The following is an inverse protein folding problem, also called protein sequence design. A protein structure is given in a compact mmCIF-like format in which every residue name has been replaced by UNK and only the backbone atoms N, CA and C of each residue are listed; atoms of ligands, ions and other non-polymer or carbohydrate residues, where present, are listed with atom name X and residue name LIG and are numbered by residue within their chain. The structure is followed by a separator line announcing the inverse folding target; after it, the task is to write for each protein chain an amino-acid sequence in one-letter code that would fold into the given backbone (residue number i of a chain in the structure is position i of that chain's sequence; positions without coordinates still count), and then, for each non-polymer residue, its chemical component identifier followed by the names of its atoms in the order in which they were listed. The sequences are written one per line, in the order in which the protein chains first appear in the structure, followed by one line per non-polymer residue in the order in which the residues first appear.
data_IF_289762702282
#
_entry.id   IF_289762702282
#
_cell.length_a   1.000
_cell.length_b   1.000
_cell.length_c   1.000
_cell.angle_alpha   90.00
_cell.angle_beta   90.00
_cell.angle_gamma   90.00
#
_symmetry.space_group_name_H-M   'P 1'
#
loop_
_entity.id
_entity.type
_entity.pdbx_description
1 polymer ?
#
# COMPACT_ATOMS: atom_id res chain seq x y z
N UNK A 1 5.76 31.98 -8.09
CA UNK A 1 5.39 31.80 -6.81
C UNK A 1 4.00 31.45 -6.46
N UNK A 2 2.98 32.36 -6.74
CA UNK A 2 1.57 32.34 -6.90
C UNK A 2 0.95 31.34 -7.63
N UNK A 3 1.28 31.03 -8.95
CA UNK A 3 0.56 29.97 -9.63
C UNK A 3 0.71 28.81 -9.09
N UNK A 4 1.77 28.58 -8.38
CA UNK A 4 2.15 26.86 -7.33
C UNK A 4 1.44 26.94 -6.11
N UNK A 5 1.00 28.01 -5.97
CA UNK A 5 0.02 28.25 -4.45
C UNK A 5 -1.28 27.79 -4.82
N UNK A 6 -2.10 28.67 -5.75
CA UNK A 6 -3.22 28.46 -6.25
C UNK A 6 -3.55 27.09 -7.03
N UNK A 7 -2.48 26.30 -7.07
CA UNK A 7 -2.66 24.40 -7.49
C UNK A 7 -2.71 23.72 -6.48
N UNK A 8 -2.03 23.71 -5.65
CA UNK A 8 -1.98 23.53 -4.26
C UNK A 8 -3.40 23.26 -3.71
N UNK A 9 -4.00 24.39 -3.31
CA UNK A 9 -5.49 24.52 -2.71
C UNK A 9 -6.79 23.82 -3.55
N UNK A 10 -6.51 24.04 -4.95
CA UNK A 10 -7.31 22.89 -5.51
C UNK A 10 -7.29 21.82 -5.15
N UNK A 11 -6.11 20.84 -5.28
CA UNK A 11 -5.57 19.56 -5.33
C UNK A 11 -5.94 18.25 -3.78
N UNK A 12 -5.52 19.47 -2.91
CA UNK A 12 -5.35 18.97 -1.36
C UNK A 12 -6.87 18.21 -1.76
N UNK A 13 -7.98 18.86 -1.26
CA UNK A 13 -9.23 18.96 -1.18
C UNK A 13 -9.76 17.62 -1.99
N UNK A 14 -9.31 17.37 -3.59
CA UNK A 14 -9.50 16.50 -4.45
C UNK A 14 -8.56 15.56 -3.72
N UNK A 15 -7.53 14.91 -3.75
CA UNK A 15 -6.77 14.18 -2.81
C UNK A 15 -7.24 13.36 -1.65
N UNK A 16 -7.66 14.42 -0.46
CA UNK A 16 -8.50 14.11 0.55
C UNK A 16 -10.19 13.31 0.30
N UNK A 17 -10.78 13.94 -0.54
CA UNK A 17 -12.06 13.01 -1.28
C UNK A 17 -12.12 11.88 -1.42
N UNK A 18 -10.51 11.85 -2.27
CA UNK A 18 -9.95 10.37 -2.95
C UNK A 18 -10.04 9.51 -2.04
N UNK A 19 -8.57 10.06 -0.96
CA UNK A 19 -8.36 9.35 0.30
C UNK A 19 -9.49 8.60 0.97
N UNK A 20 -10.68 9.67 1.42
CA UNK A 20 -11.97 9.54 2.25
C UNK A 20 -12.47 8.06 1.68
N UNK A 21 -12.65 8.58 -0.15
CA UNK A 21 -13.16 7.46 -0.76
C UNK A 21 -12.47 5.73 -0.29
N UNK A 22 -11.27 6.10 -0.40
CA UNK A 22 -10.50 4.50 -0.43
C UNK A 22 -10.58 3.96 0.82
N UNK A 23 -10.58 5.02 1.63
CA UNK A 23 -10.80 4.47 3.05
C UNK A 23 -12.18 4.12 3.59
N UNK A 24 -13.12 4.54 2.82
CA UNK A 24 -14.34 4.12 3.66
C UNK A 24 -14.74 3.17 2.46
N UNK A 25 -14.57 2.39 1.14
CA UNK A 25 -15.06 1.77 0.51
C UNK A 25 -14.21 0.37 0.88
N UNK A 26 -13.28 0.36 1.23
CA UNK A 26 -12.45 -0.84 1.84
C UNK A 26 -13.18 -1.18 3.28
N UNK A 27 -13.45 -0.28 4.39
CA UNK A 27 -13.74 -0.13 5.53
C UNK A 27 -15.96 -1.02 5.16
N UNK A 28 -16.46 -0.57 4.55
CA UNK A 28 -17.52 -0.90 4.36
C UNK A 28 -17.67 -2.58 3.58
N UNK A 29 -16.49 -2.76 2.68
CA UNK A 29 -16.11 -4.20 2.24
C UNK A 29 -15.94 -4.98 2.98
N UNK A 30 -14.87 -4.37 3.94
CA UNK A 30 -14.41 -5.56 5.65
C UNK A 30 -15.65 -5.75 6.29
N UNK A 31 -16.69 -4.72 6.39
CA UNK A 31 -17.96 -5.43 6.95
C UNK A 31 -18.74 -6.21 6.56
N UNK A 32 -18.54 -6.36 5.40
CA UNK A 32 -19.76 -7.19 4.43
C UNK A 32 -19.96 -8.87 4.73
N UNK A 33 -18.32 -9.67 5.30
CA UNK A 33 -18.14 -10.33 5.46
C UNK A 33 -16.49 -10.81 5.63
N UNK A 34 -15.92 -12.26 5.82
CA UNK A 34 -14.59 -12.40 6.26
C UNK A 34 -14.19 -13.59 5.71
N UNK A 35 -13.03 -13.66 5.29
CA UNK A 35 -12.43 -14.93 5.18
C UNK A 35 -11.95 -15.42 6.46
N UNK A 36 -12.64 -16.79 6.75
CA UNK A 36 -11.88 -16.53 8.45
C UNK A 36 -11.04 -17.42 8.48
N UNK A 37 -10.24 -18.33 7.96
CA UNK A 37 -8.63 -18.38 8.09
C UNK A 37 -7.67 -17.36 7.74
N UNK A 38 -8.06 -16.37 6.72
CA UNK A 38 -6.70 -15.55 6.16
C UNK A 38 -6.65 -14.52 7.09
N UNK A 39 -8.45 -13.99 7.38
CA UNK A 39 -8.12 -12.35 8.50
C UNK A 39 -8.09 -12.98 9.82
N UNK A 40 -8.51 -13.77 10.55
CA UNK A 40 -7.81 -14.12 11.29
C UNK A 40 -6.99 -14.07 11.83
N UNK A 41 -5.77 -14.99 10.89
CA UNK A 41 -4.54 -15.15 11.05
C UNK A 41 -3.70 -13.92 11.36
N UNK A 42 -3.94 -12.99 10.26
CA UNK A 42 -3.30 -11.74 10.56
C UNK A 42 -3.89 -11.01 12.05
N UNK A 43 -4.50 -11.02 12.41
CA UNK A 43 -5.38 -10.66 13.59
C UNK A 43 -4.31 -11.65 15.25
N UNK A 44 -4.16 -12.64 14.81
CA UNK A 44 -4.03 -13.41 15.69
C UNK A 44 -1.97 -13.04 15.70
N UNK A 45 -1.89 -13.14 14.60
CA UNK A 45 -0.17 -12.82 14.93
C UNK A 45 0.12 -11.20 14.89
N UNK A 46 -0.54 -10.26 14.53
CA UNK A 46 -0.92 -8.59 15.05
C UNK A 46 -0.64 -8.65 16.99
N UNK A 47 -1.92 -9.57 16.75
CA UNK A 47 -2.05 -9.82 18.73
C UNK A 47 -1.19 -10.52 19.93
N UNK A 48 -0.52 -11.32 18.91
CA UNK A 48 1.03 -12.22 19.74
C UNK A 48 1.57 -11.21 19.59
N UNK A 49 2.33 -10.45 18.63
CA UNK A 49 3.29 -8.88 18.74
C UNK A 49 3.11 -8.17 19.70
N UNK A 50 2.18 -7.63 20.39
CA UNK A 50 1.46 -7.02 21.08
C UNK A 50 1.64 -7.57 22.51
N UNK A 51 1.46 -8.90 23.07
CA UNK A 51 1.81 -9.31 23.79
C UNK A 51 3.21 -9.63 24.27
N UNK A 52 4.20 -9.08 23.01
CA UNK A 52 5.63 -9.45 22.96
C UNK A 52 6.25 -10.71 22.93
N UNK A 53 5.35 -11.47 22.17
CA UNK A 53 5.80 -12.96 21.17
C UNK A 53 6.74 -12.27 20.02
N UNK A 54 7.72 -12.91 19.86
CA UNK A 54 8.64 -12.69 18.40
C UNK A 54 8.05 -13.31 17.94
N UNK A 55 7.30 -13.11 15.88
CA UNK A 55 7.23 -13.87 15.13
C UNK A 55 8.91 -14.82 14.94
N UNK A 56 8.48 -16.03 14.31
CA UNK A 56 9.40 -16.83 13.83
C UNK A 56 9.93 -17.86 15.35
N UNK A 57 10.56 -17.34 16.39
CA UNK A 57 11.12 -17.54 17.66
C UNK A 57 9.75 -18.14 18.55
N UNK A 58 8.80 -17.32 18.66
CA UNK A 58 7.47 -17.64 19.81
C UNK A 58 5.84 -18.49 18.84
N UNK A 59 6.16 -17.92 17.23
CA UNK A 59 4.55 -18.38 16.71
C UNK A 59 5.68 -18.55 15.44
N UNK A 60 4.68 -19.33 14.45
CA UNK A 60 5.07 -19.60 12.74
C UNK A 60 3.86 -18.58 12.33
N UNK A 61 4.68 -17.63 10.86
CA UNK A 61 4.41 -16.96 10.26
C UNK A 61 3.67 -17.46 8.93
N UNK A 62 2.63 -17.29 8.08
CA UNK A 62 2.59 -17.47 6.83
C UNK A 62 3.46 -16.88 5.90
N UNK A 63 3.78 -15.57 6.19
CA UNK A 63 4.14 -14.87 4.97
C UNK A 63 5.39 -13.92 5.38
N UNK A 64 5.62 -12.94 5.34
CA UNK A 64 6.41 -12.11 5.43
C UNK A 64 6.03 -11.29 6.78
N UNK A 65 6.76 -10.52 7.68
CA UNK A 65 6.95 -9.88 8.75
C UNK A 65 6.30 -8.40 8.78
N UNK A 66 5.72 -7.80 7.37
CA UNK A 66 5.61 -6.07 7.28
C UNK A 66 4.26 -6.26 7.64
N UNK A 67 3.34 -7.48 7.23
CA UNK A 67 1.65 -7.39 7.35
C UNK A 67 1.58 -7.46 8.97
N UNK A 68 2.42 -8.49 9.33
CA UNK A 68 2.26 -8.87 10.98
C UNK A 68 2.63 -7.51 11.90
N UNK A 69 3.99 -6.87 11.56
CA UNK A 69 4.00 -5.63 12.27
C UNK A 69 2.71 -4.36 12.26
N UNK A 70 2.19 -4.90 10.93
CA UNK A 70 1.80 -2.94 10.42
C UNK A 70 0.50 -3.41 11.21
N UNK A 71 -0.23 -4.93 11.41
CA UNK A 71 -1.54 -4.87 11.88
C UNK A 71 -1.12 -4.94 13.64
N UNK A 72 -0.03 -5.23 14.24
CA UNK A 72 0.35 -5.24 15.78
C UNK A 72 0.38 -3.66 16.10
N UNK A 73 0.90 -2.67 14.60
CA UNK A 73 1.20 -1.24 14.96
C UNK A 73 -0.69 -0.90 15.25
N UNK A 74 -1.33 -1.20 14.52
CA UNK A 74 -2.70 -0.86 14.28
C UNK A 74 -3.46 -1.33 15.53
N UNK A 75 -3.15 -2.45 15.76
CA UNK A 75 -4.02 -3.01 17.21
C UNK A 75 -3.47 -1.92 18.56
N UNK A 76 -2.04 -2.03 18.68
CA UNK A 76 -1.85 -1.24 19.54
C UNK A 76 -2.39 0.03 19.56
N UNK A 77 -2.61 1.04 18.42
CA UNK A 77 -3.04 2.46 18.63
C UNK A 77 -4.64 2.20 18.73
N UNK A 78 -5.21 1.02 18.07
CA UNK A 78 -6.60 2.11 17.85
C UNK A 78 -7.27 0.84 19.22
N UNK A 79 -6.47 -0.02 19.80
CA UNK A 79 -6.82 -0.97 20.36
C UNK A 79 -7.23 -2.63 19.82
N UNK A 80 -7.65 -3.52 20.45
CA UNK A 80 -7.53 -5.04 19.98
C UNK A 80 -9.08 -5.26 19.24
N UNK A 81 -9.54 -5.13 18.06
CA UNK A 81 -10.43 -5.37 17.84
C UNK A 81 -10.92 -5.10 16.34
N UNK A 82 -11.59 -5.22 16.11
CA UNK A 82 -12.13 -5.49 14.50
C UNK A 82 -11.53 -4.44 13.62
N UNK A 83 -12.18 -3.47 14.01
CA UNK A 83 -12.80 -2.02 13.47
C UNK A 83 -10.86 -1.18 13.29
N UNK A 84 -9.90 -1.87 14.59
CA UNK A 84 -8.33 -1.33 14.12
C UNK A 84 -8.16 -2.15 12.96
N UNK A 85 -8.26 -3.64 12.92
CA UNK A 85 -7.79 -5.18 11.66
C UNK A 85 -8.25 -3.98 10.57
N UNK A 86 -9.68 -3.81 10.21
CA UNK A 86 -10.42 -2.72 9.09
C UNK A 86 -9.28 -1.83 9.00
N UNK A 87 -9.33 -1.15 9.50
CA UNK A 87 -8.58 0.53 9.46
C UNK A 87 -6.78 0.25 8.99
N UNK A 88 -6.42 -1.30 9.55
CA UNK A 88 -4.90 -1.50 8.43
C UNK A 88 -5.64 -1.01 6.83
N UNK A 89 -6.27 -2.36 6.86
CA UNK A 89 -6.07 -2.46 5.43
C UNK A 89 -7.15 -1.96 4.50
N UNK A 90 -7.71 -0.56 5.33
CA UNK A 90 -8.90 0.69 4.39
C UNK A 90 -7.44 1.73 4.60
N UNK A 91 -6.52 1.61 5.45
CA UNK A 91 -4.97 2.92 5.12
C UNK A 91 -4.12 2.44 4.29
N UNK A 92 -4.18 1.25 3.78
CA UNK A 92 -3.49 0.46 2.69
C UNK A 92 -4.00 0.63 1.60
N UNK A 93 -5.36 0.82 1.43
CA UNK A 93 -6.15 1.42 0.72
C UNK A 93 -5.78 2.61 -0.10
N UNK A 94 -5.75 3.43 1.14
CA UNK A 94 -5.36 5.23 0.83
C UNK A 94 -4.24 5.19 0.30
N UNK A 95 -2.82 4.48 0.80
CA UNK A 95 -1.72 4.97 0.31
C UNK A 95 -1.34 4.32 -0.96
N UNK A 96 -2.14 3.38 -1.43
CA UNK A 96 -2.02 2.49 -2.67
C UNK A 96 -2.46 3.68 -3.61
N UNK A 97 -4.02 4.59 -3.69
CA UNK A 97 -4.63 4.98 -4.29
C UNK A 97 -3.63 6.52 -4.37
N UNK A 98 -3.36 6.87 -3.03
CA UNK A 98 -2.68 7.92 -3.03
C UNK A 98 -1.44 8.14 -3.91
N UNK A 99 -0.93 7.24 -3.57
CA UNK A 99 0.10 6.53 -5.14
C UNK A 99 -0.11 6.49 -6.09
N UNK A 100 -0.69 6.18 -6.50
CA UNK A 100 -1.71 6.01 -8.36
C UNK A 100 -2.03 7.36 -8.30
N UNK A 101 -2.34 8.48 -7.65
CA UNK A 101 -2.84 9.53 -8.12
C UNK A 101 -1.54 10.14 -8.31
N UNK A 102 -0.20 10.58 -7.32
CA UNK A 102 0.89 11.31 -7.85
C UNK A 102 1.61 10.27 -9.03
N UNK A 103 1.64 9.41 -9.53
CA UNK A 103 2.04 9.14 -10.36
C UNK A 103 1.26 9.51 -11.52
N UNK A 104 -0.23 9.64 -12.10
CA UNK A 104 -0.62 10.00 -13.12
C UNK A 104 -0.58 11.33 -13.14
N UNK A 105 -0.51 12.26 -12.14
CA UNK A 105 -0.18 13.48 -12.13
C UNK A 105 1.09 13.82 -12.82
N UNK A 106 1.49 13.02 -12.71
CA UNK A 106 3.73 12.78 -13.67
C UNK A 106 3.16 12.84 -14.71
N UNK A 107 2.34 12.14 -15.48
CA UNK A 107 1.85 11.47 -16.76
C UNK A 107 1.17 12.78 -17.25
N UNK A 108 0.47 14.25 -16.48
CA UNK A 108 0.01 15.21 -17.44
C UNK A 108 -1.47 14.49 -17.52
N UNK A 109 -2.13 13.93 -17.06
CA UNK A 109 -3.26 13.10 -16.95
C UNK A 109 -4.49 14.63 -16.88
N UNK A 110 -5.43 14.40 -17.42
CA UNK A 110 -6.65 15.55 -17.22
C UNK A 110 -7.10 14.90 -15.78
N UNK A 111 -7.21 16.43 -15.04
CA UNK A 111 -7.77 15.78 -13.34
C UNK A 111 -8.94 14.51 -13.21
N UNK A 112 -9.96 14.70 -14.34
CA UNK A 112 -11.27 13.72 -14.11
C UNK A 112 -10.72 12.35 -14.69
N UNK A 113 -9.66 12.43 -15.53
CA UNK A 113 -9.26 10.91 -15.94
C UNK A 113 -8.51 10.81 -14.72
N UNK A 114 -7.28 11.12 -13.55
CA UNK A 114 -7.21 11.07 -12.41
C UNK A 114 -7.95 10.81 -11.76
N UNK A 115 -8.91 11.22 -11.29
CA UNK A 115 -9.76 11.04 -10.79
C UNK A 115 -10.30 9.48 -10.58
N UNK A 116 -11.09 9.26 -11.56
CA UNK A 116 -11.72 8.39 -12.66
C UNK A 116 -10.86 6.80 -12.22
N UNK A 117 -9.88 7.20 -12.46
CA UNK A 117 -8.72 5.74 -12.23
C UNK A 117 -8.37 5.48 -10.71
N UNK A 118 -8.38 6.74 -9.64
CA UNK A 118 -8.21 6.41 -8.39
C UNK A 118 -9.34 5.78 -7.69
N UNK A 119 -10.84 6.31 -8.12
CA UNK A 119 -11.75 5.68 -7.88
C UNK A 119 -12.13 4.31 -7.99
N UNK A 120 -11.68 4.06 -9.21
CA UNK A 120 -11.80 2.43 -9.76
C UNK A 120 -10.88 2.00 -9.28
N UNK A 121 -9.67 2.24 -8.96
CA UNK A 121 -8.39 1.56 -8.12
C UNK A 121 -8.77 1.21 -6.69
N UNK A 122 -9.32 2.58 -6.51
CA UNK A 122 -9.75 2.31 -4.17
C UNK A 122 -10.84 1.18 -4.81
N UNK A 123 -11.48 1.14 -5.61
CA UNK A 123 -12.93 0.21 -5.72
C UNK A 123 -12.46 -1.28 -5.62
N UNK A 124 -10.77 -1.24 -6.19
CA UNK A 124 -10.77 -2.90 -6.98
C UNK A 124 -9.43 -3.22 -6.40
N UNK A 125 -8.69 -2.33 -5.23
CA UNK A 125 -7.56 -2.56 -5.13
C UNK A 125 -7.73 -3.83 -3.75
N UNK A 126 -8.36 -4.03 -2.93
CA UNK A 126 -8.79 -4.22 -1.63
C UNK A 126 -10.00 -4.64 -1.51
N UNK A 127 -11.01 -5.07 -2.38
CA UNK A 127 -12.11 -5.15 -2.40
C UNK A 127 -12.83 -6.72 -1.92
N UNK A 128 -12.11 -8.04 -2.34
CA UNK A 128 -13.05 -9.17 -1.83
C UNK A 128 -12.73 -9.24 -0.39
N UNK A 129 -12.22 -9.04 0.58
CA UNK A 129 -12.41 -8.99 2.13
C UNK A 129 -12.39 -8.08 2.66
N UNK A 130 -12.08 -6.96 2.50
CA UNK A 130 -11.37 -5.98 3.38
C UNK A 130 -10.85 -5.55 4.15
N UNK A 131 -9.85 -6.69 4.60
CA UNK A 131 -9.25 -7.09 5.42
C UNK A 131 -7.65 -7.02 4.94
N UNK A 132 -6.49 -7.15 6.37
CA UNK A 132 -5.18 -6.95 5.63
C UNK A 132 -4.78 -8.54 4.87
N UNK A 133 -3.69 -8.36 4.02
CA UNK A 133 -3.47 -9.42 2.82
C UNK A 133 -2.20 -9.36 2.71
N UNK A 134 -1.25 -10.30 3.14
CA UNK A 134 0.14 -10.15 2.70
C UNK A 134 0.57 -9.86 1.30
N UNK A 135 -0.12 -10.57 0.44
CA UNK A 135 -0.10 -10.91 -0.94
C UNK A 135 -0.56 -9.27 -1.71
N UNK A 136 -1.77 -8.43 -1.40
CA UNK A 136 -2.05 -7.55 -1.32
C UNK A 136 -1.15 -6.05 -1.07
N UNK A 137 -0.61 -6.26 0.03
CA UNK A 137 0.34 -5.50 0.60
C UNK A 137 1.33 -5.25 -0.18
N UNK A 138 2.12 -6.78 -0.98
CA UNK A 138 3.16 -6.94 -1.37
C UNK A 138 3.07 -6.23 -2.96
N UNK A 139 1.93 -6.64 -3.32
CA UNK A 139 1.06 -6.10 -4.87
C UNK A 139 1.55 -4.28 -4.49
N UNK A 140 1.12 -3.45 -3.38
CA UNK A 140 0.84 -2.35 -3.32
C UNK A 140 2.46 -1.57 -3.00
N UNK A 141 2.78 -2.58 -2.36
CA UNK A 141 4.45 -1.86 -2.09
C UNK A 141 5.01 -1.70 -3.48
N UNK A 142 4.90 -3.36 -4.60
CA UNK A 142 5.48 -3.37 -5.74
C UNK A 142 5.54 -2.42 -6.48
N UNK A 143 4.14 -1.94 -6.61
CA UNK A 143 3.00 -1.01 -7.50
C UNK A 143 3.82 0.33 -7.18
N UNK A 144 4.11 1.23 -5.60
CA UNK A 144 4.79 2.10 -4.84
C UNK A 144 6.12 2.04 -5.71
N UNK A 145 6.57 0.75 -5.70
CA UNK A 145 8.39 0.32 -6.25
C UNK A 145 8.46 0.82 -7.67
N UNK A 146 7.72 0.53 -8.24
CA UNK A 146 7.43 1.04 -9.95
C UNK A 146 7.02 2.31 -10.21
N UNK A 147 6.59 2.78 -9.82
CA UNK A 147 6.23 4.37 -9.86
C UNK A 147 6.93 5.15 -9.52
N UNK A 148 7.89 4.69 -8.84
CA UNK A 148 9.25 5.47 -8.03
C UNK A 148 10.08 5.21 -8.55
N UNK A 149 10.85 4.29 -9.71
CA UNK A 149 11.38 3.74 -10.64
C UNK A 149 10.86 4.87 -11.93
N UNK A 150 9.96 4.49 -12.30
CA UNK A 150 8.92 5.31 -13.48
C UNK A 150 9.62 6.77 -13.36
N UNK A 151 8.77 7.53 -12.32
CA UNK A 151 9.13 8.68 -11.90
C UNK A 151 10.48 9.25 -11.70
N UNK A 152 11.55 8.42 -11.13
CA UNK A 152 13.03 8.52 -10.78
C UNK A 152 13.82 8.43 -12.22
N UNK A 153 13.17 8.07 -12.92
CA UNK A 153 13.98 7.67 -14.25
C UNK A 153 13.28 9.04 -15.22
N UNK A 154 12.10 9.57 -14.84
CA UNK A 154 11.82 11.01 -16.09
C UNK A 154 11.99 11.87 -15.18
N UNK A 155 12.34 11.97 -13.74
CA UNK A 155 12.37 13.13 -13.44
C UNK A 155 14.28 13.74 -13.18
N UNK A 156 15.01 12.16 -13.47
CA UNK A 156 16.25 11.98 -13.04
C UNK A 156 16.55 12.31 -11.56
N UNK A 157 14.95 12.01 -10.53
CA UNK A 157 15.39 12.11 -8.73
C UNK A 157 16.29 11.52 -8.44
N UNK A 158 17.61 11.78 -7.80
CA UNK A 158 17.96 11.21 -6.93
C UNK A 158 17.27 10.32 -5.38
N UNK A 159 16.43 11.55 -5.36
CA UNK A 159 15.51 10.77 -3.90
C UNK A 159 14.57 9.23 -4.31
N UNK A 160 14.30 9.64 -5.76
CA UNK A 160 13.18 8.31 -5.51
C UNK A 160 13.65 7.66 -5.87
N UNK A 161 15.55 7.24 -6.40
CA UNK A 161 16.20 6.65 -7.00
C UNK A 161 16.27 5.71 -5.40
N UNK A 162 16.39 6.55 -4.55
CA UNK A 162 16.93 6.36 -3.29
C UNK A 162 15.60 5.23 -2.51
N UNK A 163 14.40 5.89 -2.93
CA UNK A 163 13.48 5.61 -2.10
C UNK A 163 12.61 3.93 -2.80
N UNK A 164 13.08 3.87 -4.21
CA UNK A 164 12.89 2.57 -4.98
C UNK A 164 13.22 1.31 -4.22
N UNK A 165 14.50 0.94 -3.51
CA UNK A 165 14.77 -0.25 -3.37
C UNK A 165 14.18 -0.36 -2.07
N UNK A 166 13.66 0.44 -0.99
CA UNK A 166 13.20 0.21 0.37
C UNK A 166 11.85 0.04 0.23
N UNK A 167 11.06 0.61 -1.19
CA UNK A 167 9.85 -0.10 -1.48
C UNK A 167 9.81 -1.32 -1.81
N UNK A 168 10.93 -1.90 -2.70
CA UNK A 168 10.89 -3.35 -3.13
C UNK A 168 11.43 -4.30 -2.08
N UNK A 169 12.19 -3.90 -0.84
CA UNK A 169 12.86 -4.46 0.43
C UNK A 169 10.93 -4.89 1.54
N UNK A 170 10.15 -3.94 1.21
CA UNK A 170 8.85 -4.05 1.84
C UNK A 170 8.14 -4.45 1.40
N UNK A 171 8.26 -4.61 0.27
CA UNK A 171 7.47 -5.23 -0.67
C UNK A 171 7.73 -7.14 -0.66
N UNK A 172 9.16 -7.04 -0.57
CA UNK A 172 9.45 -8.84 -0.86
C UNK A 172 9.34 -9.42 1.08
N UNK A 173 9.27 -8.22 1.87
CA UNK A 173 9.34 -8.31 3.12
C UNK A 173 7.30 -8.82 3.28
N UNK A 174 6.54 -8.16 2.70
CA UNK A 174 5.45 -8.33 2.97
C UNK A 174 4.89 -9.95 2.06
N UNK A 175 5.67 -10.30 1.35
CA UNK A 175 5.19 -11.61 0.84
C UNK A 175 6.17 -11.51 -0.38
N UNK A 176 7.14 -13.09 -0.65
CA UNK A 176 8.04 -12.86 -0.95
C UNK A 176 7.99 -13.84 -2.47
N UNK A 177 6.97 -14.61 -2.43
CA UNK A 177 6.98 -15.22 -3.59
C UNK A 177 6.50 -14.31 -5.24
N UNK A 178 5.19 -13.25 -4.98
CA UNK A 178 4.82 -12.92 -6.30
C UNK A 178 5.98 -11.51 -6.16
N UNK A 179 6.43 -11.03 -4.69
CA UNK A 179 7.60 -10.19 -4.84
C UNK A 179 9.01 -10.81 -6.19
N UNK A 180 9.00 -11.57 -5.60
CA UNK A 180 10.75 -11.79 -6.02
C UNK A 180 10.39 -12.22 -7.77
N UNK A 181 9.45 -12.62 -8.60
CA UNK A 181 9.58 -12.29 -9.98
C UNK A 181 9.13 -10.60 -10.18
N UNK A 182 8.45 -9.73 -9.57
CA UNK A 182 8.15 -8.77 -9.70
C UNK A 182 10.26 -7.79 -10.11
N UNK A 183 10.47 -8.26 -8.55
CA UNK A 183 12.03 -7.73 -8.49
C UNK A 183 13.20 -8.02 -9.54
N UNK A 184 12.74 -9.21 -10.24
CA UNK A 184 13.29 -9.93 -11.33
C UNK A 184 13.26 -8.49 -12.29
N UNK A 185 12.20 -8.50 -12.87
CA UNK A 185 11.82 -7.88 -13.94
C UNK A 185 12.36 -6.89 -13.68
N UNK A 186 11.97 -5.51 -12.06
CA UNK A 186 12.65 -3.98 -12.06
C UNK A 186 14.39 -4.03 -11.73
N UNK A 187 14.96 -5.16 -11.67
CA UNK A 187 16.53 -5.17 -11.76
C UNK A 187 16.85 -5.20 -13.12
N UNK A 188 16.38 -5.99 -14.08
CA UNK A 188 16.24 -5.98 -15.58
C UNK A 188 16.13 -4.65 -16.11
N UNK A 189 15.14 -4.15 -15.87
CA UNK A 189 14.77 -2.78 -16.26
C UNK A 189 15.75 -1.74 -15.79
N UNK A 190 16.51 -1.52 -14.55
CA UNK A 190 17.19 -0.55 -14.24
C UNK A 190 18.93 -1.30 -14.91
N UNK A 191 18.98 -2.37 -15.14
CA UNK A 191 20.02 -2.97 -15.85
C UNK A 191 19.90 -2.07 -17.19
N UNK A 192 18.98 -2.38 -17.96
CA UNK A 192 18.78 -2.32 -19.28
C UNK A 192 18.50 0.11 -19.14
N UNK A 193 18.13 0.33 -18.42
CA UNK A 193 18.21 1.95 -18.50
C UNK A 193 19.84 2.14 -17.97
N UNK A 194 20.61 1.71 -17.43
CA UNK A 194 21.97 2.29 -17.87
C UNK A 194 22.88 1.90 -18.58
N UNK A 195 22.75 0.67 -19.62
CA UNK A 195 23.37 0.18 -20.24
C UNK A 195 23.12 -0.15 -21.64
#
# INVERSE_FOLDING_TARGET
MFLKKNRLYKEVPILLGISTYAYLVNWYSGNMGVIPIDSFGFLDTGYSIIQGHLPIRDFWIFTGLVVDYMEAAFLYLFGNNWNSHLAHSSFMNIVATTSLYLFLKEYNLNLSHIVFYCLSFATLCYPLSGTPFAYIHAYIFSLIAIFNLLIAIKKKSKFLWFLFPYACLIAFLSMQTPTAYILIILFLLVIFYFF
#
